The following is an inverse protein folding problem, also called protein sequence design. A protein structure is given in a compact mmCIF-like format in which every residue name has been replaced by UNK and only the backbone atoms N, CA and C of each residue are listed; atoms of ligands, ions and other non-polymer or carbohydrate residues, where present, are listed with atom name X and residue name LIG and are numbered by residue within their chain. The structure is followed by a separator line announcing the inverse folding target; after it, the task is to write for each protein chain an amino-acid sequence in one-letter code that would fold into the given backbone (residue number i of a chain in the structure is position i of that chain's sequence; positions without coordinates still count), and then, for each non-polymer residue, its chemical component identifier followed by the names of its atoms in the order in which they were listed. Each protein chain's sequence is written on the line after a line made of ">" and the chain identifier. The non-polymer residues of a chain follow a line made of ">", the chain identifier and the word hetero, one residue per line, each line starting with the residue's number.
data_IF_088803210537
#
_entry.id   IF_088803210537
#
_cell.length_a   1.000
_cell.length_b   1.000
_cell.length_c   1.000
_cell.angle_alpha   90.00
_cell.angle_beta   90.00
_cell.angle_gamma   90.00
#
_symmetry.space_group_name_H-M   'P 1'
#
loop_
_entity.id
_entity.type
_entity.pdbx_description
1 polymer ?
#
# COMPACT_ATOMS: atom_id res chain seq x y z
N UNK A 1 19.86 -14.57 -7.71
CA UNK A 1 18.74 -15.23 -7.19
C UNK A 1 17.67 -15.73 -8.46
N UNK A 2 18.13 -16.64 -8.85
CA UNK A 2 17.02 -17.16 -10.01
C UNK A 2 15.98 -17.39 -9.53
N UNK A 3 14.56 -17.35 -10.12
CA UNK A 3 13.42 -17.41 -9.60
C UNK A 3 12.63 -19.13 -10.69
N UNK A 4 13.17 -19.89 -9.69
CA UNK A 4 12.06 -21.16 -10.51
C UNK A 4 11.35 -21.52 -11.22
N UNK A 5 10.74 -22.17 -12.22
CA UNK A 5 9.67 -21.86 -13.25
C UNK A 5 8.59 -22.25 -13.27
N UNK A 6 8.11 -22.61 -11.63
CA UNK A 6 6.93 -22.64 -10.62
C UNK A 6 5.90 -21.33 -10.18
N UNK A 7 6.66 -20.24 -10.73
CA UNK A 7 5.85 -18.70 -10.45
C UNK A 7 6.35 -18.88 -8.32
N UNK A 8 6.40 -17.28 -8.27
CA UNK A 8 6.43 -17.00 -6.79
C UNK A 8 4.99 -16.69 -6.02
N UNK A 9 5.17 -17.55 -5.44
CA UNK A 9 3.40 -16.81 -4.50
C UNK A 9 3.89 -15.71 -3.80
N UNK A 10 2.95 -14.64 -4.12
CA UNK A 10 3.31 -13.59 -3.06
C UNK A 10 2.43 -13.25 -2.22
N UNK A 11 2.66 -13.40 -0.82
CA UNK A 11 1.46 -13.08 0.02
C UNK A 11 1.12 -12.01 0.17
N UNK A 12 -0.41 -11.49 1.04
CA UNK A 12 -0.85 -10.20 1.15
C UNK A 12 -0.19 -9.23 1.95
N UNK A 13 1.12 -9.59 2.38
CA UNK A 13 1.85 -8.70 2.75
C UNK A 13 3.23 -8.34 2.11
N UNK A 14 2.79 -8.37 0.96
CA UNK A 14 3.84 -7.96 -0.08
C UNK A 14 3.21 -7.51 -1.30
N UNK A 15 3.94 -6.57 -2.35
CA UNK A 15 3.79 -6.36 -3.30
C UNK A 15 4.57 -6.16 -4.46
N UNK A 16 4.04 -6.03 -5.80
CA UNK A 16 4.90 -6.44 -6.96
C UNK A 16 5.07 -4.92 -7.60
N UNK A 17 6.23 -3.99 -8.10
CA UNK A 17 6.25 -2.97 -8.74
C UNK A 17 7.53 -3.31 -9.76
N UNK A 18 7.55 -2.89 -11.04
CA UNK A 18 8.64 -2.54 -11.84
C UNK A 18 8.50 -2.22 -13.04
N UNK A 19 9.18 -2.03 -14.01
CA UNK A 19 8.83 -1.79 -15.36
C UNK A 19 10.14 -2.03 -16.47
N UNK A 20 10.04 -1.74 -17.79
CA UNK A 20 11.05 -2.21 -18.57
C UNK A 20 12.52 -0.72 -17.96
N UNK A 21 13.39 -1.51 -17.94
CA UNK A 21 14.67 -0.82 -17.90
C UNK A 21 14.57 0.56 -16.34
N UNK A 22 13.10 -0.07 -15.33
CA UNK A 22 12.93 0.73 -14.29
C UNK A 22 12.84 0.02 -13.00
N UNK A 23 13.46 -0.39 -12.20
CA UNK A 23 13.09 -1.49 -11.10
C UNK A 23 14.25 -1.28 -9.84
N UNK A 24 13.98 -2.69 -9.07
CA UNK A 24 15.35 -2.49 -8.19
C UNK A 24 16.68 -3.68 -8.31
N UNK A 25 17.83 -2.94 -7.66
CA UNK A 25 18.81 -4.07 -8.05
C UNK A 25 19.58 -4.35 -6.60
N UNK A 26 20.46 -5.18 -6.92
CA UNK A 26 21.69 -5.65 -5.79
C UNK A 26 21.74 -4.54 -5.22
N UNK A 27 21.47 -4.18 -4.05
CA UNK A 27 22.14 -3.27 -2.88
C UNK A 27 20.92 -2.47 -2.83
N UNK A 28 19.56 -2.37 -3.67
CA UNK A 28 18.42 -1.68 -3.17
C UNK A 28 17.60 -1.97 -2.06
N UNK A 29 18.16 -3.35 -1.61
CA UNK A 29 17.22 -3.98 -0.31
C UNK A 29 17.16 -2.80 1.01
N UNK A 30 15.61 -2.81 1.33
CA UNK A 30 15.20 -1.75 2.41
C UNK A 30 15.03 -0.84 1.87
N UNK A 31 15.50 -0.38 0.58
CA UNK A 31 14.87 0.77 0.11
C UNK A 31 13.58 1.33 -0.36
N UNK A 32 13.02 2.81 -0.15
CA UNK A 32 11.96 2.77 0.00
C UNK A 32 11.67 3.17 -1.54
N UNK A 33 10.00 2.35 -1.59
CA UNK A 33 9.10 2.61 -2.69
C UNK A 33 7.55 3.34 -2.82
N UNK A 34 7.84 4.72 -3.58
CA UNK A 34 6.74 5.61 -2.85
C UNK A 34 6.13 6.15 -4.30
N UNK A 35 4.88 6.63 -3.91
CA UNK A 35 4.41 7.13 -4.71
C UNK A 35 3.59 8.45 -4.38
N UNK A 36 3.54 9.58 -5.45
CA UNK A 36 3.00 10.77 -5.40
C UNK A 36 1.15 10.84 -5.94
N UNK A 37 0.69 10.89 -4.18
CA UNK A 37 -0.66 11.19 -4.52
C UNK A 37 -0.69 12.38 -3.94
N UNK A 38 -1.56 12.99 -4.30
CA UNK A 38 -2.24 15.16 -3.71
C UNK A 38 -1.18 16.35 -4.13
N UNK A 39 0.53 15.62 -4.36
CA UNK A 39 1.13 16.22 -4.34
C UNK A 39 2.18 16.13 -2.95
N UNK A 40 1.61 15.06 -2.47
CA UNK A 40 2.58 14.30 -1.01
C UNK A 40 3.23 12.89 -1.13
N UNK A 41 4.52 12.68 -1.13
CA UNK A 41 5.36 11.22 -1.42
C UNK A 41 4.77 10.52 -0.24
N UNK A 42 4.24 9.47 -0.79
CA UNK A 42 3.84 8.50 0.77
C UNK A 42 5.05 7.09 0.12
N UNK A 43 5.47 6.55 1.16
CA UNK A 43 6.39 5.36 1.19
C UNK A 43 5.23 4.37 1.17
N UNK A 44 4.85 3.45 0.19
CA UNK A 44 3.57 2.16 0.06
C UNK A 44 4.35 1.13 -0.21
N UNK A 45 6.03 0.80 -0.31
CA UNK A 45 6.62 -0.36 -0.27
C UNK A 45 7.74 -0.23 0.18
N UNK A 46 8.51 -1.44 0.64
CA UNK A 46 10.06 -1.46 1.59
C UNK A 46 10.86 -2.71 0.52
N UNK A 47 11.62 -2.11 -0.34
CA UNK A 47 12.72 -3.40 -1.27
C UNK A 47 12.78 -4.22 -0.49
N UNK A 48 12.33 -5.64 -0.99
CA UNK A 48 13.06 -7.08 -0.69
C UNK A 48 13.48 -7.53 -1.57
N UNK A 49 13.26 -8.15 -2.26
CA UNK A 49 13.65 -9.38 -3.45
C UNK A 49 13.53 -9.13 -4.84
N UNK A 50 14.12 -9.48 -5.99
CA UNK A 50 13.55 -10.02 -6.88
C UNK A 50 14.15 -10.66 -8.01
N UNK A 51 13.97 -11.07 -9.35
CA UNK A 51 14.97 -11.45 -10.31
C UNK A 51 16.39 -11.02 -10.43
N UNK A 52 17.55 -11.83 -10.60
CA UNK A 52 18.87 -11.06 -10.81
C UNK A 52 19.34 -11.56 -12.00
N UNK A 53 18.92 -12.25 -12.47
CA UNK A 53 19.18 -12.43 -13.95
C UNK A 53 19.41 -11.02 -14.88
N UNK A 54 20.18 -11.10 -15.65
CA UNK A 54 20.40 -9.63 -16.96
C UNK A 54 19.05 -9.59 -17.34
N UNK A 55 18.26 -10.94 -17.86
CA UNK A 55 16.90 -10.24 -18.49
C UNK A 55 15.88 -9.91 -17.13
N UNK A 56 16.26 -9.98 -16.01
CA UNK A 56 14.87 -10.03 -15.20
C UNK A 56 15.10 -7.96 -14.70
N UNK A 57 16.87 -7.68 -14.59
CA UNK A 57 16.46 -7.03 -14.50
C UNK A 57 16.46 -5.45 -15.20
N UNK A 58 16.47 -5.82 -16.69
CA UNK A 58 16.22 -5.20 -17.89
C UNK A 58 14.54 -5.32 -17.78
N UNK A 59 13.77 -6.02 -17.53
CA UNK A 59 12.50 -6.15 -17.39
C UNK A 59 11.82 -6.65 -16.28
N UNK A 60 11.40 -5.75 -15.61
CA UNK A 60 10.59 -5.51 -14.40
C UNK A 60 9.33 -5.23 -14.57
N UNK A 61 8.86 -5.09 -16.00
CA UNK A 61 7.59 -5.40 -16.42
C UNK A 61 7.38 -6.93 -16.41
N UNK A 62 7.87 -7.85 -16.85
CA UNK A 62 7.71 -9.40 -16.69
C UNK A 62 8.20 -10.09 -15.44
N UNK A 63 8.96 -9.44 -15.08
CA UNK A 63 9.83 -9.69 -13.57
C UNK A 63 9.90 -8.72 -12.26
N UNK A 64 8.69 -8.27 -12.14
CA UNK A 64 8.70 -7.76 -11.32
C UNK A 64 9.26 -7.38 -9.71
N UNK A 65 10.17 -6.65 -9.13
CA UNK A 65 10.51 -6.50 -7.66
C UNK A 65 9.54 -6.72 -7.12
N UNK A 66 10.14 -7.66 -5.17
CA UNK A 66 8.92 -7.56 -4.84
C UNK A 66 9.35 -6.60 -3.36
N UNK A 67 8.38 -6.50 -3.08
CA UNK A 67 8.47 -5.27 -1.48
C UNK A 67 7.51 -5.56 -0.79
N UNK A 68 8.04 -5.41 0.78
CA UNK A 68 7.18 -5.66 1.89
C UNK A 68 6.52 -4.49 1.71
N UNK A 69 4.56 -5.08 1.86
CA UNK A 69 3.81 -4.02 1.56
C UNK A 69 3.55 -2.62 3.17
N UNK A 70 3.97 -1.84 2.99
CA UNK A 70 3.62 -0.75 4.39
C UNK A 70 2.64 -0.82 5.05
N UNK A 71 1.63 -0.85 4.58
CA UNK A 71 0.16 -1.16 5.05
C UNK A 71 -0.27 -2.10 5.41
N UNK A 72 0.45 -3.05 5.38
CA UNK A 72 0.08 -4.43 6.36
C UNK A 72 0.95 -4.34 7.44
N UNK A 73 1.61 -3.38 8.11
CA UNK A 73 2.68 -2.80 9.28
C UNK A 73 2.17 -1.66 9.76
N UNK A 74 0.86 -1.20 9.17
CA UNK A 74 0.78 0.09 10.00
C UNK A 74 0.46 0.02 11.34
N UNK A 75 -0.21 -1.05 11.89
CA UNK A 75 0.10 -1.02 13.43
C UNK A 75 1.05 -1.02 14.18
N UNK A 76 1.98 -1.75 13.68
CA UNK A 76 3.54 -1.83 14.28
C UNK A 76 4.25 -0.13 14.13
N UNK A 77 4.32 -0.03 12.88
CA UNK A 77 4.81 1.40 12.51
C UNK A 77 4.30 2.50 13.48
N UNK A 78 2.93 2.95 13.50
CA UNK A 78 2.41 3.71 14.57
C UNK A 78 2.62 3.79 16.09
N UNK A 79 2.67 2.54 16.52
CA UNK A 79 2.98 2.20 17.69
C UNK A 79 4.43 2.28 18.15
N UNK A 80 5.58 1.85 17.34
CA UNK A 80 6.79 2.26 17.45
C UNK A 80 7.09 3.42 17.41
N UNK A 81 6.53 4.28 16.58
CA UNK A 81 6.50 5.23 16.69
C UNK A 81 5.88 6.17 17.08
N UNK A 82 5.28 6.10 17.80
CA UNK A 82 4.64 7.03 19.09
C UNK A 82 3.50 7.59 18.63
N UNK A 83 2.84 7.34 17.18
CA UNK A 83 1.83 8.05 16.07
C UNK A 83 2.64 8.98 15.86
N UNK A 84 3.49 9.11 15.57
CA UNK A 84 4.53 10.13 14.62
C UNK A 84 4.32 9.73 13.23
N UNK A 85 4.59 8.71 12.80
CA UNK A 85 4.06 8.48 11.67
C UNK A 85 2.82 7.40 11.46
N UNK A 86 1.67 8.60 10.45
CA UNK A 86 0.06 7.97 9.86
C UNK A 86 0.16 7.23 8.94
N UNK A 87 -0.55 6.12 8.98
CA UNK A 87 -0.74 5.34 7.79
C UNK A 87 -1.82 6.12 7.22
N UNK A 88 -1.92 6.52 6.11
CA UNK A 88 -2.62 6.78 5.38
C UNK A 88 -3.77 5.41 4.64
N UNK A 89 -4.33 4.61 5.74
CA UNK A 89 -5.51 4.41 5.51
C UNK A 89 -6.54 4.96 5.89
N UNK A 90 -7.15 5.20 4.14
CA UNK A 90 -8.52 6.29 4.50
C UNK A 90 -9.24 5.47 5.42
N UNK A 91 -10.22 6.62 6.38
CA UNK A 91 -10.77 5.98 7.47
C UNK A 91 -12.13 5.39 7.15
N UNK A 92 -12.02 3.83 6.46
CA UNK A 92 -12.78 3.40 6.05
C UNK A 92 -13.31 2.93 7.60
N UNK A 93 -14.08 3.30 7.73
CA UNK A 93 -15.06 3.16 9.03
C UNK A 93 -14.69 3.45 10.20
N UNK A 94 -14.36 4.65 10.40
CA UNK A 94 -14.63 6.21 11.85
C UNK A 94 -16.32 6.26 11.49
N UNK A 95 -17.60 5.56 11.27
CA UNK A 95 -18.51 6.04 11.67
C UNK A 95 -19.11 4.94 12.52
N UNK A 96 -18.90 4.80 13.70
CA UNK A 96 -20.19 4.42 14.87
C UNK A 96 -20.66 5.39 15.10
N UNK A 97 -21.66 6.16 14.34
CA UNK A 97 -22.27 7.60 14.79
C UNK A 97 -23.97 7.07 13.61
N UNK A 98 -24.05 6.93 12.82
CA UNK A 98 -25.39 6.30 11.69
C UNK A 98 -26.02 5.30 12.27
N UNK A 99 -26.00 5.02 13.85
CA UNK A 99 -26.94 4.48 14.77
C UNK A 99 -27.34 5.32 16.39
N UNK A 100 -27.04 6.16 16.07
CA UNK A 100 -27.82 6.63 17.63
C UNK A 100 -28.21 8.08 17.15
N UNK A 101 -28.64 8.26 15.98
CA UNK A 101 -29.17 9.59 15.74
C UNK A 101 -31.02 8.99 15.86
N UNK A 102 -31.70 9.70 16.47
CA UNK A 102 -33.19 9.18 17.32
C UNK A 102 -33.63 9.77 15.62
N UNK A 103 -34.65 8.32 15.26
CA UNK A 103 -35.62 8.21 13.93
C UNK A 103 -36.30 9.92 13.42
N UNK A 104 -36.41 10.50 14.83
CA UNK A 104 -36.72 11.84 14.13
C UNK A 104 -35.84 13.35 13.29
N UNK A 105 -34.36 12.85 13.60
CA UNK A 105 -33.26 13.40 13.16
C UNK A 105 -33.20 13.07 11.12
N UNK A 106 -34.04 11.74 11.12
CA UNK A 106 -33.95 10.74 9.69
C UNK A 106 -35.11 11.80 8.93
N UNK A 107 -36.17 12.35 9.44
CA UNK A 107 -37.21 12.08 8.86
C UNK A 107 -36.93 14.12 8.19
N UNK A 108 -36.81 14.60 9.51
CA UNK A 108 -35.84 15.90 9.22
C UNK A 108 -35.14 16.31 7.38
N UNK A 109 -34.15 15.34 7.80
CA UNK A 109 -33.25 15.51 6.62
C UNK A 109 -33.64 14.90 5.51
N UNK A 110 -34.87 14.34 5.71
CA UNK A 110 -35.30 13.83 4.42
C UNK A 110 -36.38 14.87 3.70
N UNK A 111 -37.27 15.62 4.29
CA UNK A 111 -37.90 16.70 4.77
C UNK A 111 -37.28 18.09 3.52
N UNK A 112 -36.04 17.98 4.06
CA UNK A 112 -35.37 19.33 3.61
C UNK A 112 -34.74 19.12 2.63
N UNK A 113 -34.87 18.08 1.82
CA UNK A 113 -34.22 17.59 0.34
C UNK A 113 -35.03 17.78 -0.65
N UNK A 114 -36.55 17.73 -0.59
CA UNK A 114 -37.67 17.91 -0.88
C UNK A 114 -38.53 19.51 -1.20
N UNK A 115 -37.75 20.25 -1.03
CA UNK A 115 -38.43 21.83 -0.78
C UNK A 115 -37.13 22.23 -1.54
#
# INVERSE_FOLDING_TARGET
>A
MHMPSGGLQIIDSQLCAGAWYKGTGEGDSGGPLQVLHNNVWYQVGITSFGENTHEGLIDQASYPGVFTRVSSYCDFIEKATQALVKCSAKAITTAPEMLSLPWFAILTIVLMRLI
#
